data_IF_919533121025
#
_entry.id   IF_919533121025
#
_cell.length_a   1.000
_cell.length_b   1.000
_cell.length_c   1.000
_cell.angle_alpha   90.00
_cell.angle_beta   90.00
_cell.angle_gamma   90.00
#
_symmetry.space_group_name_H-M   'P 1'
#
loop_
_entity.id
_entity.type
_entity.pdbx_description
1 polymer ?
#
# COMPACT_ATOMS: atom_id res chain seq x y z
N UNK A 1 19.03 -15.83 -13.34
CA UNK A 1 18.19 -14.71 -12.92
C UNK A 1 19.15 -13.62 -13.03
N UNK A 2 18.25 -12.68 -13.29
CA UNK A 2 18.44 -11.07 -13.86
C UNK A 2 19.50 -10.35 -11.80
N UNK A 3 20.17 -10.43 -12.00
CA UNK A 3 20.61 -9.95 -10.16
C UNK A 3 19.79 -8.17 -10.54
N UNK A 4 19.33 -7.78 -9.38
CA UNK A 4 19.55 -6.84 -8.99
C UNK A 4 17.69 -6.33 -9.09
N UNK A 5 16.85 -7.90 -9.45
CA UNK A 5 15.09 -7.88 -9.91
C UNK A 5 14.68 -8.82 -8.22
N UNK A 6 13.94 -8.10 -7.13
CA UNK A 6 13.47 -8.55 -6.15
C UNK A 6 12.50 -9.64 -6.81
N UNK A 7 11.78 -10.68 -6.84
CA UNK A 7 11.23 -11.19 -7.42
C UNK A 7 10.01 -11.34 -6.02
N UNK A 8 8.96 -10.56 -6.09
CA UNK A 8 7.80 -10.11 -5.15
C UNK A 8 6.68 -11.77 -5.74
N UNK A 9 5.93 -11.93 -4.58
CA UNK A 9 4.38 -12.30 -4.75
C UNK A 9 3.75 -12.03 -5.93
N UNK A 10 3.33 -12.84 -7.43
CA UNK A 10 2.64 -12.32 -8.03
C UNK A 10 1.14 -11.32 -7.66
N UNK A 11 0.93 -9.99 -7.78
CA UNK A 11 0.20 -9.07 -7.59
C UNK A 11 -0.91 -9.53 -8.31
N UNK A 12 -2.76 -10.00 -7.72
CA UNK A 12 -3.73 -9.29 -8.68
C UNK A 12 -4.30 -8.68 -8.83
N UNK A 13 -4.41 -8.02 -7.74
CA UNK A 13 -5.59 -7.19 -7.27
C UNK A 13 -4.78 -6.05 -6.02
N UNK A 14 -5.34 -5.45 -5.61
CA UNK A 14 -4.82 -4.28 -4.58
C UNK A 14 -5.92 -4.33 -3.19
N UNK A 15 -5.69 -4.03 -1.97
CA UNK A 15 -6.64 -3.94 -1.14
C UNK A 15 -6.59 -2.06 -0.60
N UNK A 16 -7.60 -1.04 -0.04
CA UNK A 16 -7.02 0.26 0.09
C UNK A 16 -8.11 0.38 0.92
N UNK A 17 -7.98 1.09 2.51
CA UNK A 17 -9.49 1.68 2.91
C UNK A 17 -8.87 3.42 2.99
N UNK A 18 -9.58 3.87 1.55
CA UNK A 18 -9.30 5.40 1.05
C UNK A 18 -9.89 5.20 -0.62
N UNK A 19 -9.69 6.34 -0.35
CA UNK A 19 -10.55 6.84 -1.82
C UNK A 19 -10.06 8.55 -2.26
N UNK A 20 -9.25 8.51 -3.46
CA UNK A 20 -9.16 10.15 -3.54
C UNK A 20 -10.56 10.61 -4.09
N UNK A 21 -10.68 11.87 -3.56
CA UNK A 21 -11.73 12.74 -3.24
C UNK A 21 -11.68 13.66 -4.37
N UNK A 22 -11.99 14.52 -4.93
CA UNK A 22 -11.93 16.06 -5.16
C UNK A 22 -12.76 16.55 -4.20
N UNK A 23 -11.82 17.76 -3.51
CA UNK A 23 -12.41 19.33 -2.49
C UNK A 23 -11.71 20.30 -3.07
N UNK A 24 -12.54 21.17 -3.21
CA UNK A 24 -12.38 22.49 -3.94
C UNK A 24 -11.44 22.05 -4.83
N UNK A 25 -11.63 21.74 -5.98
CA UNK A 25 -10.75 21.34 -7.01
C UNK A 25 -9.28 20.76 -7.01
N UNK A 26 -9.11 19.99 -5.84
CA UNK A 26 -7.91 19.39 -5.96
C UNK A 26 -8.39 17.77 -5.24
N UNK A 27 -7.49 16.85 -5.96
CA UNK A 27 -7.58 15.86 -5.82
C UNK A 27 -6.72 15.31 -4.05
N UNK A 28 -7.56 15.63 -2.73
CA UNK A 28 -7.08 14.42 -1.78
C UNK A 28 -7.83 13.14 -1.43
N UNK A 29 -6.70 12.67 -0.83
CA UNK A 29 -7.24 11.13 -0.16
C UNK A 29 -8.48 11.56 0.76
N UNK A 30 -8.78 10.28 1.29
CA UNK A 30 -10.13 10.59 1.90
C UNK A 30 -9.86 9.01 2.69
N UNK A 31 -9.53 9.20 3.93
CA UNK A 31 -9.42 7.88 4.70
C UNK A 31 -10.94 7.32 4.79
N UNK A 32 -11.39 5.86 4.00
CA UNK A 32 -12.47 5.20 4.08
C UNK A 32 -12.51 4.54 5.59
N UNK A 33 -13.99 4.43 5.73
CA UNK A 33 -14.00 3.55 6.84
C UNK A 33 -14.39 1.83 6.74
N UNK A 34 -14.02 1.53 5.43
CA UNK A 34 -14.21 0.09 4.69
C UNK A 34 -13.33 0.10 3.77
N UNK A 35 -13.21 -1.39 3.35
CA UNK A 35 -12.03 -1.46 2.39
C UNK A 35 -12.98 -1.63 0.97
N UNK A 36 -11.81 -1.56 0.01
CA UNK A 36 -11.77 -1.40 -1.43
C UNK A 36 -10.80 -2.52 -1.93
N UNK A 37 -11.45 -3.63 -2.61
CA UNK A 37 -10.47 -4.89 -3.95
C UNK A 37 -10.39 -4.22 -5.01
N UNK A 38 -9.38 -3.79 -5.80
CA UNK A 38 -9.49 -3.18 -7.18
C UNK A 38 -8.31 -4.25 -7.77
N UNK A 39 -8.66 -4.27 -9.20
CA UNK A 39 -7.93 -4.95 -9.89
C UNK A 39 -6.27 -4.07 -9.82
N UNK A 40 -4.70 -3.91 -10.65
CA UNK A 40 -3.94 -3.35 -11.10
C UNK A 40 -4.12 -2.36 -12.42
N UNK A 41 -5.30 -2.60 -13.18
CA UNK A 41 -5.45 -1.64 -14.08
C UNK A 41 -6.38 -0.39 -13.90
N UNK A 42 -5.73 0.63 -14.20
CA UNK A 42 -5.82 2.31 -14.05
C UNK A 42 -6.95 2.32 -15.42
N UNK A 43 -8.32 2.95 -15.28
CA UNK A 43 -8.84 3.74 -16.21
C UNK A 43 -9.24 5.31 -16.09
N UNK A 44 -8.81 6.12 -17.01
CA UNK A 44 -8.99 7.32 -16.10
C UNK A 44 -8.46 8.03 -15.20
N UNK A 45 -7.66 7.33 -14.50
CA UNK A 45 -6.83 8.15 -13.11
C UNK A 45 -7.63 7.15 -12.02
N UNK A 46 -8.31 5.94 -11.68
CA UNK A 46 -9.24 5.52 -11.07
C UNK A 46 -8.48 4.05 -11.41
N UNK A 47 -8.69 3.13 -9.98
CA UNK A 47 -8.36 1.97 -9.97
C UNK A 47 -9.93 0.94 -10.34
N UNK A 48 -9.50 0.32 -11.58
CA UNK A 48 -11.03 -0.91 -11.68
C UNK A 48 -11.04 -1.50 -10.77
N UNK A 49 -12.36 -1.29 -10.09
CA UNK A 49 -13.19 -2.52 -9.04
C UNK A 49 -12.69 -4.11 -9.35
N UNK A 50 -12.23 -4.63 -8.43
CA UNK A 50 -11.63 -6.05 -8.71
C UNK A 50 -13.19 -7.15 -8.49
N UNK A 51 -13.88 -7.86 -9.56
CA UNK A 51 -15.28 -8.93 -9.26
C UNK A 51 -15.19 -9.14 -7.61
N UNK A 52 -14.11 -9.83 -6.84
CA UNK A 52 -14.57 -10.41 -5.46
C UNK A 52 -14.78 -8.98 -4.63
N UNK A 53 -14.74 -7.62 -4.89
CA UNK A 53 -15.05 -6.16 -4.54
C UNK A 53 -16.47 -6.57 -4.16
N UNK A 54 -17.49 -6.52 -4.99
CA UNK A 54 -19.05 -7.02 -5.42
C UNK A 54 -19.13 -8.33 -4.17
N UNK A 55 -18.49 -9.32 -4.74
CA UNK A 55 -18.97 -10.51 -4.19
C UNK A 55 -18.71 -10.35 -2.55
N UNK A 56 -17.42 -9.97 -1.78
CA UNK A 56 -17.50 -9.83 -0.69
C UNK A 56 -18.72 -8.74 -0.06
N UNK A 57 -18.72 -7.64 -0.69
CA UNK A 57 -19.80 -6.82 -0.52
C UNK A 57 -21.36 -7.87 -0.37
N UNK A 58 -21.32 -8.14 -1.38
CA UNK A 58 -23.24 -8.73 -1.19
C UNK A 58 -23.39 -9.87 0.07
N UNK A 59 -22.29 -10.58 0.22
CA UNK A 59 -21.91 -10.93 1.21
C UNK A 59 -22.19 -10.30 2.88
N UNK A 60 -21.81 -9.22 2.64
CA UNK A 60 -21.61 -8.39 4.08
C UNK A 60 -23.04 -7.26 3.83
N UNK A 61 -23.70 -7.34 5.27
CA UNK A 61 -24.87 -6.08 5.51
C UNK A 61 -23.86 -4.87 5.44
N UNK A 62 -23.82 -4.31 4.70
CA UNK A 62 -23.21 -2.80 4.84
C UNK A 62 -21.95 -2.54 3.99
N UNK A 63 -20.98 -1.87 4.72
CA UNK A 63 -19.69 -1.82 4.61
C UNK A 63 -18.49 -2.51 4.96
N UNK A 64 -17.89 -2.85 3.93
CA UNK A 64 -17.15 -3.78 3.94
C UNK A 64 -16.04 -3.72 5.15
N UNK A 65 -15.88 -4.01 6.12
CA UNK A 65 -15.57 -3.89 7.24
C UNK A 65 -14.31 -5.05 7.57
N UNK A 66 -14.10 -6.09 6.91
CA UNK A 66 -14.18 -7.49 7.09
C UNK A 66 -13.87 -8.28 5.45
N UNK A 67 -12.25 -8.71 5.42
CA UNK A 67 -11.68 -9.34 4.45
C UNK A 67 -11.46 -10.91 4.80
N UNK A 68 -12.03 -11.96 4.46
CA UNK A 68 -11.11 -13.44 4.80
C UNK A 68 -10.10 -13.37 4.00
N UNK A 69 -9.30 -13.88 4.48
CA UNK A 69 -7.68 -13.93 3.53
C UNK A 69 -6.95 -15.14 4.32
N UNK A 70 -6.39 -15.45 3.66
CA UNK A 70 -4.67 -16.57 3.72
C UNK A 70 -3.82 -15.42 3.85
N UNK A 71 -2.51 -16.06 3.69
CA UNK A 71 -1.43 -15.58 3.92
C UNK A 71 -0.23 -16.66 3.05
N UNK A 72 0.20 -16.18 2.31
CA UNK A 72 0.84 -17.00 1.09
C UNK A 72 2.05 -18.04 2.19
N UNK A 73 2.86 -17.09 3.34
CA UNK A 73 3.99 -17.50 3.71
C UNK A 73 4.10 -18.28 5.36
N UNK A 74 4.71 -19.06 5.70
CA UNK A 74 4.97 -18.97 7.18
C UNK A 74 5.34 -18.26 8.35
N UNK A 75 6.07 -17.49 7.56
CA UNK A 75 7.51 -16.25 7.72
C UNK A 75 6.55 -15.38 7.81
N UNK A 76 6.51 -14.11 8.99
CA UNK A 76 5.55 -13.12 9.14
C UNK A 76 6.23 -12.00 8.17
N UNK A 77 7.62 -11.64 7.91
CA UNK A 77 7.83 -11.01 7.22
C UNK A 77 8.25 -10.87 5.72
N UNK A 78 7.71 -12.38 5.24
CA UNK A 78 7.82 -12.67 3.58
C UNK A 78 6.28 -12.38 4.02
N UNK A 79 5.35 -12.04 4.32
CA UNK A 79 3.90 -11.75 4.52
C UNK A 79 4.17 -10.07 4.37
N UNK A 80 4.13 -9.55 5.15
CA UNK A 80 4.24 -8.25 5.81
C UNK A 80 5.77 -7.72 5.73
N UNK A 81 6.28 -6.91 4.63
CA UNK A 81 7.28 -6.18 4.70
C UNK A 81 6.90 -4.71 4.95
N UNK A 82 7.94 -4.37 6.40
CA UNK A 82 7.65 -3.38 6.51
C UNK A 82 9.16 -2.55 7.16
N UNK A 83 9.48 -1.62 6.39
CA UNK A 83 10.61 -0.56 5.58
C UNK A 83 10.21 0.97 5.94
N UNK A 84 11.16 1.29 6.35
CA UNK A 84 11.23 3.22 6.64
C UNK A 84 12.08 3.60 4.57
N UNK A 85 10.68 4.03 3.50
CA UNK A 85 10.70 4.36 2.69
C UNK A 85 11.00 5.59 2.46
N UNK A 86 11.77 6.28 1.23
CA UNK A 86 11.69 7.11 0.85
C UNK A 86 11.74 7.40 -0.94
N UNK A 87 10.82 7.34 -1.31
CA UNK A 87 10.38 7.83 -2.87
C UNK A 87 10.80 9.05 -3.74
N UNK A 88 11.12 9.28 -4.52
CA UNK A 88 11.32 10.47 -5.54
C UNK A 88 9.51 10.60 -6.29
N UNK A 89 9.56 11.84 -5.61
CA UNK A 89 8.06 12.69 -5.72
C UNK A 89 7.63 12.26 -7.20
N UNK A 90 8.35 12.48 -8.05
CA UNK A 90 7.79 12.62 -9.73
C UNK A 90 8.25 11.68 -10.51
N UNK A 91 8.71 10.90 -10.44
CA UNK A 91 9.49 9.18 -10.71
C UNK A 91 8.70 8.15 -9.77
N UNK A 92 8.24 8.49 -8.75
CA UNK A 92 8.17 7.28 -7.84
C UNK A 92 8.47 6.09 -7.46
N UNK A 93 10.37 6.71 -7.96
CA UNK A 93 11.36 5.19 -7.43
C UNK A 93 11.42 5.31 -6.28
N UNK A 94 11.82 4.45 -5.43
CA UNK A 94 12.44 3.76 -4.09
C UNK A 94 13.82 4.79 -4.25
N UNK A 95 14.10 5.84 -3.64
CA UNK A 95 15.56 6.61 -3.55
C UNK A 95 16.28 6.26 -2.14
N UNK A 96 15.38 5.75 -1.13
CA UNK A 96 15.96 5.14 0.32
C UNK A 96 15.26 4.35 0.23
N UNK A 97 15.28 2.86 0.99
CA UNK A 97 14.86 2.04 1.33
C UNK A 97 15.58 1.05 3.04
N UNK A 98 15.02 1.44 4.11
CA UNK A 98 16.17 0.78 5.50
C UNK A 98 15.03 0.35 6.33
N UNK A 99 15.65 -0.42 7.53
CA UNK A 99 15.62 -0.88 8.58
C UNK A 99 15.39 -0.47 9.97
N UNK A 100 15.58 0.62 10.15
CA UNK A 100 16.24 1.88 11.21
C UNK A 100 17.48 1.44 11.72
N UNK A 101 18.22 0.61 10.98
CA UNK A 101 19.84 0.66 10.99
C UNK A 101 20.49 0.36 10.01
N UNK A 102 20.37 0.02 8.54
CA UNK A 102 20.97 0.12 7.65
C UNK A 102 20.20 0.49 6.79
N UNK A 103 20.29 0.78 5.51
CA UNK A 103 19.54 1.20 4.51
C UNK A 103 20.25 0.90 3.28
N UNK A 104 19.46 1.01 2.01
CA UNK A 104 19.96 0.89 0.53
C UNK A 104 19.78 2.39 0.32
N UNK A 105 20.23 2.86 -0.09
CA UNK A 105 20.20 4.27 -0.86
C UNK A 105 20.73 4.57 -2.42
N UNK A 106 20.01 4.99 -3.15
CA UNK A 106 20.79 5.88 -4.38
C UNK A 106 21.11 6.76 -4.39
N UNK A 107 22.63 7.15 -4.99
CA UNK A 107 23.40 7.72 -5.24
C UNK A 107 23.98 8.28 -6.16
N UNK A 108 24.70 8.93 -6.36
CA UNK A 108 25.50 9.36 -7.59
C UNK A 108 26.74 8.56 -8.06
N UNK A 109 27.24 7.60 -7.02
CA UNK A 109 27.68 6.54 -7.45
C UNK A 109 26.90 5.07 -7.62
N UNK A 110 25.71 4.91 -7.35
CA UNK A 110 24.74 4.14 -7.62
C UNK A 110 24.00 3.30 -6.33
N UNK A 111 23.78 2.19 -5.90
CA UNK A 111 23.11 1.86 -4.82
C UNK A 111 24.12 1.44 -3.66
N UNK A 112 23.97 2.07 -2.69
CA UNK A 112 25.00 2.44 -1.38
C UNK A 112 24.54 1.45 -0.42
N UNK A 113 24.72 1.12 0.56
CA UNK A 113 24.64 0.46 1.99
C UNK A 113 25.12 1.52 2.97
N UNK A 114 24.53 1.97 3.73
CA UNK A 114 24.32 3.19 4.71
C UNK A 114 23.76 2.75 5.88
N UNK A 115 24.20 3.61 7.16
CA UNK A 115 23.23 3.61 8.88
C UNK A 115 22.10 4.29 8.35
N UNK A 116 21.25 3.75 9.07
CA UNK A 116 20.15 4.33 8.49
C UNK A 116 19.55 4.38 10.37
N UNK A 117 19.56 5.75 11.01
CA UNK A 117 19.40 6.22 12.16
C UNK A 117 18.00 6.27 12.40
N UNK A 118 17.04 5.78 11.65
CA UNK A 118 15.57 6.22 11.36
C UNK A 118 14.95 7.62 10.86
N UNK A 119 13.97 7.16 10.12
CA UNK A 119 13.73 8.91 10.26
C UNK A 119 13.84 10.45 10.60
N UNK A 120 13.34 10.28 12.14
CA UNK A 120 13.64 11.30 12.68
C UNK A 120 15.22 11.44 12.94
N UNK A 121 16.48 10.51 13.12
CA UNK A 121 17.52 10.90 13.30
C UNK A 121 18.11 11.20 11.95
N UNK A 122 17.70 10.76 10.81
CA UNK A 122 18.56 10.56 9.19
C UNK A 122 18.22 12.43 8.57
N UNK A 123 18.91 12.51 8.48
CA UNK A 123 18.76 14.42 7.72
C UNK A 123 18.49 14.16 6.35
N UNK A 124 18.91 13.18 5.45
CA UNK A 124 18.26 12.56 3.91
C UNK A 124 16.81 12.51 4.11
N UNK A 125 16.15 11.55 5.47
CA UNK A 125 14.93 11.00 5.53
C UNK A 125 14.00 12.11 6.01
N UNK A 126 14.38 13.04 6.98
CA UNK A 126 13.66 14.73 7.42
C UNK A 126 13.35 15.30 5.83
N UNK A 127 14.49 15.60 5.01
CA UNK A 127 13.90 16.32 3.80
C UNK A 127 12.88 15.57 3.17
N UNK A 128 13.25 14.16 3.05
CA UNK A 128 12.61 13.62 1.65
C UNK A 128 11.63 13.03 2.30
N UNK A 129 10.42 13.24 3.58
CA UNK A 129 9.25 12.56 3.71
C UNK A 129 9.60 11.13 3.91
N UNK A 130 10.50 10.90 4.38
CA UNK A 130 10.98 9.17 4.58
C UNK A 130 9.95 8.79 6.03
N UNK A 131 9.29 7.66 5.52
CA UNK A 131 8.06 6.98 6.77
C UNK A 131 8.28 5.55 6.73
N UNK A 132 7.76 5.06 7.50
CA UNK A 132 7.30 3.53 7.40
C UNK A 132 6.29 3.41 6.32
N UNK A 133 6.71 2.10 6.06
CA UNK A 133 6.17 1.82 4.78
C UNK A 133 5.51 -0.04 4.68
N UNK A 134 4.34 -0.33 4.91
CA UNK A 134 4.14 -1.66 4.74
C UNK A 134 3.23 -2.07 3.56
N UNK A 135 4.38 -2.99 3.34
CA UNK A 135 3.62 -4.24 1.51
C UNK A 135 3.25 -5.57 2.37
N UNK A 136 1.90 -5.20 2.33
CA UNK A 136 1.36 -6.82 3.01
C UNK A 136 0.69 -7.79 1.79
N UNK A 137 0.58 -9.03 1.83
CA UNK A 137 0.59 -9.76 0.89
C UNK A 137 -0.14 -10.79 1.36
N UNK A 138 -1.71 -10.95 1.05
CA UNK A 138 -2.77 -11.41 1.08
C UNK A 138 -3.26 -12.76 -0.20
N UNK A 139 -3.77 -14.26 0.36
CA UNK A 139 -4.61 -14.49 -0.53
C UNK A 139 -6.08 -14.17 -0.12
N UNK A 140 -6.81 -13.96 -1.22
CA UNK A 140 -8.74 -13.71 -1.09
C UNK A 140 -9.18 -14.55 -2.19
N UNK A 141 -10.13 -15.44 -1.67
CA UNK A 141 -10.85 -16.45 -2.00
C UNK A 141 -9.68 -17.88 -2.50
N UNK A 142 -10.25 -18.48 -3.45
CA UNK A 142 -9.75 -19.49 -4.08
C UNK A 142 -9.21 -20.28 -5.21
N UNK A 143 -9.33 -18.39 -6.43
CA UNK A 143 -9.33 -18.58 -7.00
C UNK A 143 -7.84 -18.81 -7.79
N UNK A 144 -6.74 -18.53 -7.30
CA UNK A 144 -5.71 -18.14 -7.56
C UNK A 144 -4.51 -18.32 -6.23
N UNK A 145 -4.39 -19.78 -5.92
CA UNK A 145 -3.43 -19.98 -5.04
C UNK A 145 -2.22 -19.65 -4.69
N UNK A 146 -1.41 -18.95 -5.42
CA UNK A 146 0.00 -18.65 -5.75
C UNK A 146 -0.75 -16.57 -5.77
N UNK A 147 -1.14 -16.22 -6.58
CA UNK A 147 -1.67 -15.28 -6.50
C UNK A 147 -2.26 -14.26 -5.59
N UNK A 148 -1.52 -13.19 -5.21
CA UNK A 148 -1.90 -12.41 -4.48
C UNK A 148 -2.95 -10.82 -4.29
N UNK A 149 -3.25 -10.17 -3.24
CA UNK A 149 -3.52 -9.02 -3.26
C UNK A 149 -2.52 -8.08 -2.25
N UNK A 150 -2.75 -7.14 -2.77
CA UNK A 150 -1.84 -6.28 -1.89
C UNK A 150 -1.93 -5.16 -0.99
N UNK A 151 -2.04 -5.00 0.33
CA UNK A 151 -2.47 -3.99 1.11
C UNK A 151 -1.12 -3.19 1.13
N UNK A 152 -0.74 -1.87 0.78
CA UNK A 152 -0.03 -0.93 1.38
C UNK A 152 -0.45 0.44 1.99
N UNK A 153 0.60 0.83 2.88
CA UNK A 153 0.04 1.50 4.11
C UNK A 153 1.18 2.03 4.40
N UNK A 154 1.23 3.26 5.00
CA UNK A 154 2.55 4.20 6.10
C UNK A 154 1.62 4.28 7.29
N UNK A 155 0.30 3.40 7.61
CA UNK A 155 -0.09 3.85 8.47
C UNK A 155 0.63 3.31 10.07
N UNK A 156 1.20 3.35 10.73
CA UNK A 156 2.13 3.06 11.68
C UNK A 156 1.08 2.12 12.78
N UNK A 157 -0.24 2.35 13.13
CA UNK A 157 -0.90 1.46 13.95
C UNK A 157 -1.02 0.52 12.90
N UNK A 158 -1.36 0.69 11.64
CA UNK A 158 -1.73 -0.65 10.93
C UNK A 158 -0.38 -1.32 10.90
N UNK A 159 0.40 -1.45 10.45
CA UNK A 159 2.27 -1.96 10.51
C UNK A 159 2.12 -2.36 12.01
N UNK A 160 2.39 -1.92 12.82
CA UNK A 160 2.51 -2.16 14.03
C UNK A 160 1.71 -3.60 14.60
N UNK A 161 0.48 -3.55 14.13
CA UNK A 161 -1.05 -4.39 14.63
C UNK A 161 -0.60 -5.65 13.63
N UNK A 162 -0.65 -5.08 12.48
CA UNK A 162 -0.29 -6.84 11.57
C UNK A 162 0.54 -7.17 12.02
N UNK A 163 1.82 -6.66 11.52
CA UNK A 163 3.21 -7.78 12.16
C UNK A 163 3.26 -8.29 13.71
N UNK A 164 2.80 -7.90 14.66
CA UNK A 164 2.29 -8.42 16.36
C UNK A 164 1.60 -9.57 15.90
N UNK A 165 0.15 -9.61 15.16
CA UNK A 165 -0.36 -10.44 14.81
C UNK A 165 -0.30 -11.27 13.81
N UNK A 166 0.71 -11.50 13.15
CA UNK A 166 1.62 -12.15 12.01
C UNK A 166 2.68 -12.73 13.40
N UNK A 167 3.32 -12.60 13.85
CA UNK A 167 3.89 -13.14 14.76
C UNK A 167 3.34 -14.00 15.84
N UNK A 168 2.51 -13.55 16.23
CA UNK A 168 1.63 -14.01 17.05
C UNK A 168 0.99 -15.35 16.35
N UNK A 169 0.19 -15.43 15.53
CA UNK A 169 -0.54 -16.56 14.81
C UNK A 169 0.76 -17.60 14.51
N UNK A 170 1.47 -17.11 14.01
CA UNK A 170 2.66 -18.16 13.71
C UNK A 170 3.07 -19.02 14.71
N UNK A 171 3.28 -17.89 16.17
CA UNK A 171 3.64 -18.93 17.40
C UNK A 171 2.65 -19.51 17.52
N UNK A 172 1.47 -19.63 18.23
CA UNK A 172 0.42 -20.00 18.31
C UNK A 172 -0.30 -21.94 17.32
N UNK A 173 0.15 -21.60 16.77
CA UNK A 173 -0.42 -22.34 15.46
C UNK A 173 0.69 -23.28 15.13
N UNK A 174 2.47 -23.06 15.71
CA UNK A 174 3.02 -24.06 15.85
C UNK A 174 3.71 -23.71 14.05
N UNK A 175 4.05 -22.69 13.72
CA UNK A 175 4.41 -22.26 12.24
C UNK A 175 4.15 -22.68 10.98
N UNK A 176 2.49 -22.32 11.11
CA UNK A 176 1.38 -22.89 10.31
C UNK A 176 0.31 -21.37 10.19
N UNK A 177 0.91 -20.71 9.98
CA UNK A 177 0.51 -19.32 9.55
C UNK A 177 0.06 -19.89 8.47
N UNK A 178 0.56 -19.53 6.88
CA UNK A 178 -0.70 -19.72 5.83
C UNK A 178 -1.15 -20.86 5.72
N UNK A 179 -1.73 -21.71 6.38
CA UNK A 179 -2.70 -22.45 6.82
C UNK A 179 -4.09 -22.20 7.60
N UNK A 180 -3.70 -21.05 8.40
CA UNK A 180 -4.61 -20.05 8.97
C UNK A 180 -5.64 -19.58 8.52
N UNK A 181 -7.07 -19.81 8.34
CA UNK A 181 -8.05 -19.18 7.82
C UNK A 181 -8.24 -17.31 8.68
N UNK A 182 -7.78 -16.42 8.20
CA UNK A 182 -7.57 -15.27 9.18
C UNK A 182 -9.20 -14.57 8.50
N UNK A 183 -9.12 -12.87 8.67
CA UNK A 183 -9.48 -11.83 8.30
C UNK A 183 -8.98 -10.79 8.68
N UNK A 184 -8.59 -9.95 7.80
CA UNK A 184 -8.19 -8.39 7.75
C UNK A 184 -9.65 -7.56 8.38
N UNK A 185 -9.23 -6.85 9.29
CA UNK A 185 -10.63 -5.89 10.22
C UNK A 185 -10.16 -4.65 9.96
N UNK A 186 -11.03 -3.81 9.73
CA UNK A 186 -11.16 -2.56 10.36
C UNK A 186 -11.64 -1.80 11.58
N UNK A 187 -10.12 -1.42 12.24
CA UNK A 187 -10.63 -1.31 13.82
C UNK A 187 -10.75 1.00 13.97
N UNK A 188 -11.88 0.94 14.67
CA UNK A 188 -11.48 2.67 14.79
C UNK A 188 -10.65 2.94 15.83
N UNK A 189 -10.41 4.15 16.11
CA UNK A 189 -9.68 4.59 17.37
C UNK A 189 -9.45 5.83 17.42
N UNK A 190 -9.70 6.53 18.25
CA UNK A 190 -9.18 8.08 18.66
C UNK A 190 -7.71 7.93 18.62
N UNK A 191 -7.28 9.27 19.21
CA UNK A 191 -6.26 9.44 19.44
C UNK A 191 -5.62 11.26 19.56
N UNK A 192 -4.84 11.49 20.78
CA UNK A 192 -4.25 13.15 21.00
C UNK A 192 -4.10 13.85 19.51
N UNK A 193 -3.12 12.84 18.66
CA UNK A 193 -2.66 13.78 17.50
C UNK A 193 -3.55 13.60 16.45
N UNK A 194 -4.89 12.38 16.56
CA UNK A 194 -5.87 12.58 15.55
C UNK A 194 -6.94 14.22 15.67
N UNK A 195 -6.84 14.97 16.89
CA UNK A 195 -7.49 15.58 17.25
C UNK A 195 -8.84 15.50 17.44
N UNK A 196 -8.84 14.38 18.37
CA UNK A 196 -9.88 13.25 19.02
C UNK A 196 -10.91 12.66 17.69
N UNK A 197 -10.23 13.06 16.70
CA UNK A 197 -11.06 12.35 14.83
C UNK A 197 -11.09 10.76 14.75
N UNK A 198 -11.79 9.94 14.79
CA UNK A 198 -11.83 8.93 14.73
C UNK A 198 -10.95 8.18 13.38
N UNK A 199 -9.87 7.79 13.72
CA UNK A 199 -8.97 7.14 13.10
C UNK A 199 -9.33 6.02 12.73
N UNK A 200 -9.09 4.77 11.15
CA UNK A 200 -9.14 3.14 10.70
C UNK A 200 -7.53 3.19 10.42
N UNK A 201 -7.73 1.64 11.20
CA UNK A 201 -6.39 1.32 10.82
C UNK A 201 -6.68 -0.43 10.46
N UNK A 202 -5.69 -1.07 9.88
CA UNK A 202 -6.23 -2.65 9.81
C UNK A 202 -5.41 -3.45 10.91
N UNK A 203 -6.12 -4.10 11.18
CA UNK A 203 -5.86 -5.31 12.05
C UNK A 203 -6.17 -6.81 11.71
N UNK A 204 -5.75 -7.75 12.12
CA UNK A 204 -5.46 -9.15 11.73
C UNK A 204 -5.87 -9.87 12.96
N UNK A 205 -7.10 -10.79 12.38
CA UNK A 205 -7.83 -11.60 13.20
C UNK A 205 -8.09 -13.10 12.89
N UNK A 206 -8.81 -14.06 13.83
CA UNK A 206 -9.32 -15.19 13.47
C UNK A 206 -10.94 -14.80 12.88
N UNK A 207 -11.33 -15.22 11.52
CA UNK A 207 -12.60 -15.23 11.32
C UNK A 207 -13.72 -14.97 11.84
N UNK A 208 -14.58 -13.89 11.97
CA UNK A 208 -15.70 -13.70 12.66
C UNK A 208 -16.41 -15.44 12.62
N UNK A 209 -17.14 -15.57 14.00
CA UNK A 209 -17.63 -16.97 14.63
C UNK A 209 -16.98 -18.20 14.77
N UNK A 210 -15.84 -18.02 14.49
CA UNK A 210 -14.33 -19.20 14.32
C UNK A 210 -14.10 -18.87 16.39
N UNK A 211 -13.59 -19.73 17.19
CA UNK A 211 -12.87 -19.64 18.19
C UNK A 211 -11.04 -19.70 17.58
N UNK A 212 -10.03 -19.31 18.38
CA UNK A 212 -9.06 -19.84 18.01
C UNK A 212 -8.64 -21.26 18.06
N UNK A 213 -9.29 -22.09 18.97
CA UNK A 213 -8.66 -23.86 18.82
C UNK A 213 -9.63 -24.21 17.53
N UNK A 214 -10.67 -23.70 16.98
CA UNK A 214 -11.41 -24.28 15.80
C UNK A 214 -10.39 -23.92 14.91
N UNK A 215 -10.04 -22.71 14.71
CA UNK A 215 -8.81 -22.19 13.56
C UNK A 215 -7.56 -23.02 13.64
N UNK A 216 -7.14 -23.14 14.86
CA UNK A 216 -5.80 -24.25 14.90
C UNK A 216 -6.11 -25.82 14.57
N UNK A 217 -7.24 -26.12 14.88
CA UNK A 217 -7.26 -27.71 14.67
C UNK A 217 -7.38 -27.58 12.95
N UNK A 218 -8.20 -26.42 12.32
CA UNK A 218 -8.86 -26.82 10.60
C UNK A 218 -6.77 -26.45 10.51
N UNK A 219 -6.00 -25.72 10.65
CA UNK A 219 -5.01 -25.11 9.81
C UNK A 219 -3.94 -26.91 10.17
N UNK A 220 -4.37 -27.73 10.92
CA UNK A 220 -3.41 -29.06 11.19
C UNK A 220 -3.79 -29.53 10.16
N UNK A 221 -4.97 -29.67 10.14
CA UNK A 221 -6.10 -30.70 9.02
C UNK A 221 -5.30 -30.27 7.36
N UNK A 222 -5.63 -29.03 7.59
CA UNK A 222 -4.84 -28.50 6.22
C UNK A 222 -3.48 -28.77 5.85
N UNK A 223 -2.33 -28.47 6.35
CA UNK A 223 -1.21 -28.98 6.96
C UNK A 223 -1.05 -30.56 6.47
N UNK A 224 -1.78 -30.90 6.92
CA UNK A 224 -1.91 -32.67 6.94
C UNK A 224 -1.87 -33.05 5.60
N UNK A 225 -3.21 -32.33 5.01
CA UNK A 225 -3.76 -32.34 3.62
C UNK A 225 -2.63 -31.78 2.39
N UNK A 226 -2.20 -31.06 2.85
CA UNK A 226 -1.50 -30.40 1.76
C UNK A 226 -0.01 -30.89 1.84
N UNK A 227 0.18 -31.23 2.89
CA UNK A 227 1.85 -32.46 2.65
C UNK A 227 1.41 -33.40 2.18
N UNK A 228 0.50 -34.82 2.41
CA UNK A 228 0.04 -35.23 1.75
C UNK A 228 -0.06 -35.56 -0.03
N UNK A 229 -0.13 -34.19 -0.28
CA UNK A 229 -0.28 -34.05 -2.07
C UNK A 229 0.71 -33.35 -2.63
N UNK A 230 1.93 -33.11 -1.33
CA UNK A 230 3.39 -32.85 -1.63
C UNK A 230 3.73 -31.49 -1.72
N UNK A 231 2.70 -30.46 -0.95
CA UNK A 231 3.04 -28.90 -1.03
C UNK A 231 3.96 -28.96 0.10
N UNK A 232 4.90 -28.28 -0.39
CA UNK A 232 6.42 -27.63 0.27
C UNK A 232 6.33 -26.64 0.68
N UNK A 233 5.71 -26.14 2.04
CA UNK A 233 5.29 -24.25 2.53
C UNK A 233 7.29 -23.99 2.73
N UNK A 234 8.39 -24.87 3.33
CA UNK A 234 9.50 -24.90 3.37
C UNK A 234 10.23 -23.95 2.92
N UNK A 235 9.90 -25.18 1.21
CA UNK A 235 10.87 -24.81 0.38
C UNK A 235 10.19 -22.95 -0.71
N UNK A 236 8.73 -22.85 -0.23
CA UNK A 236 8.28 -21.79 -0.85
C UNK A 236 8.44 -20.60 0.04
N UNK A 237 8.93 -20.94 1.26
CA UNK A 237 9.52 -19.41 2.40
C UNK A 237 10.45 -19.20 1.68
N UNK A 238 11.64 -20.28 1.78
CA UNK A 238 12.66 -20.63 1.31
C UNK A 238 13.22 -19.44 -0.46
N UNK A 239 11.95 -20.13 -1.19
CA UNK A 239 12.17 -19.06 -2.02
C UNK A 239 11.94 -17.33 -2.50
N UNK A 240 10.67 -17.79 -1.72
CA UNK A 240 10.55 -16.21 -1.14
C UNK A 240 11.61 -15.28 -0.31
N UNK A 241 12.00 -15.71 0.19
CA UNK A 241 13.31 -15.56 0.79
C UNK A 241 14.45 -14.99 -0.37
N UNK A 242 14.67 -15.73 -0.80
CA UNK A 242 16.01 -15.85 -2.05
C UNK A 242 15.18 -14.56 -3.46
N UNK A 243 14.00 -14.56 -3.67
CA UNK A 243 13.59 -13.91 -4.20
C UNK A 243 13.40 -12.42 -3.83
N UNK A 244 12.93 -12.10 -2.94
CA UNK A 244 13.02 -10.67 -1.76
C UNK A 244 14.76 -10.21 -1.67
N UNK A 245 15.45 -11.04 -1.59
CA UNK A 245 16.83 -10.78 -1.48
C UNK A 245 17.60 -10.75 -2.48
N UNK A 246 17.28 -10.80 -4.18
CA UNK A 246 18.17 -11.04 -5.21
C UNK A 246 17.41 -9.05 -5.55
N UNK A 247 17.00 -8.56 -5.04
CA UNK A 247 16.64 -6.53 -5.41
C UNK A 247 17.23 -5.93 -4.39
N UNK A 248 17.32 -4.75 -4.68
CA UNK A 248 18.04 -3.84 -4.01
C UNK A 248 16.34 -2.87 -3.40
N UNK A 249 15.37 -3.18 -4.13
CA UNK A 249 14.08 -2.57 -4.11
C UNK A 249 13.35 -3.69 -4.21
N UNK A 250 12.08 -3.15 -4.39
CA UNK A 250 10.87 -4.36 -4.31
C UNK A 250 9.90 -3.41 -5.37
N UNK A 251 10.11 -1.92 -5.48
CA UNK A 251 8.82 -0.70 -5.76
C UNK A 251 9.41 -1.44 -7.27
N UNK A 252 8.67 -0.82 -8.07
CA UNK A 252 8.68 -0.74 -9.80
C UNK A 252 8.39 0.38 -10.22
N UNK A 253 9.02 1.47 -11.07
CA UNK A 253 8.33 2.71 -12.06
C UNK A 253 6.79 2.34 -12.09
N UNK A 254 6.12 1.05 -12.52
CA UNK A 254 5.00 1.18 -13.11
C UNK A 254 4.34 1.43 -11.60
N UNK A 255 4.67 1.17 -10.35
CA UNK A 255 3.84 1.60 -9.27
C UNK A 255 3.79 2.83 -8.72
N UNK A 256 4.21 4.32 -9.48
CA UNK A 256 4.38 5.64 -9.24
C UNK A 256 2.86 6.20 -9.04
N UNK A 257 1.62 5.74 -9.22
CA UNK A 257 0.58 5.98 -8.81
C UNK A 257 -0.13 5.86 -7.81
N UNK A 258 0.85 4.33 -7.43
CA UNK A 258 -0.08 3.93 -5.90
C UNK A 258 1.24 4.41 -4.98
N UNK A 259 2.39 4.31 -5.27
CA UNK A 259 3.63 5.07 -4.44
C UNK A 259 2.52 6.41 -4.20
N UNK A 260 1.98 7.44 -4.99
CA UNK A 260 1.84 9.21 -5.25
C UNK A 260 0.40 9.17 -4.15
N UNK A 261 -0.25 7.78 -4.03
CA UNK A 261 -1.26 7.96 -3.36
C UNK A 261 -0.91 7.71 -1.69
N UNK A 262 -0.12 6.81 -1.68
CA UNK A 262 0.40 6.60 0.15
C UNK A 262 1.47 7.63 0.45
N UNK A 263 2.06 7.99 -0.48
CA UNK A 263 3.31 8.96 -0.27
C UNK A 263 2.88 10.61 -0.07
N UNK A 264 2.23 11.15 -1.56
CA UNK A 264 2.77 12.16 -1.47
C UNK A 264 1.21 12.88 -1.85
N UNK A 265 0.12 12.61 -1.08
CA UNK A 265 -1.46 12.92 -1.12
C UNK A 265 -1.44 14.36 -1.43
N UNK A 266 -2.15 14.67 -2.21
CA UNK A 266 -2.29 15.94 -3.04
C UNK A 266 -1.73 17.28 -3.98
N UNK A 267 -0.88 16.19 -4.32
CA UNK A 267 0.28 17.01 -5.26
C UNK A 267 0.24 16.51 -6.90
N UNK A 268 -0.70 15.32 -7.29
CA UNK A 268 -1.14 15.22 -8.58
C UNK A 268 -1.68 16.50 -9.61
N UNK A 269 -1.15 17.38 -10.02
CA UNK A 269 -1.09 18.30 -10.95
C UNK A 269 -0.99 17.36 -12.37
N UNK A 270 -1.66 16.47 -13.02
CA UNK A 270 -1.08 16.74 -14.31
C UNK A 270 -1.44 17.49 -15.24
N UNK A 271 -0.66 18.41 -15.03
CA UNK A 271 -0.65 19.57 -15.74
C UNK A 271 1.21 20.22 -16.14
N UNK A 272 1.73 19.16 -16.75
CA UNK A 272 3.07 19.52 -17.09
C UNK A 272 3.28 20.30 -18.58
N UNK A 273 3.04 21.82 -17.73
CA UNK A 273 3.11 22.58 -18.71
C UNK A 273 3.77 23.64 -18.40
N UNK A 274 5.15 24.27 -18.51
CA UNK A 274 6.39 24.68 -18.34
C UNK A 274 6.03 26.23 -17.97
N UNK A 275 6.46 26.23 -16.86
CA UNK A 275 6.62 28.02 -16.46
C UNK A 275 7.14 27.94 -14.80
N UNK A 276 8.21 28.05 -14.73
CA UNK A 276 9.18 28.90 -13.62
C UNK A 276 8.08 29.92 -13.27
N UNK A 277 8.07 30.60 -11.84
CA UNK A 277 7.71 31.48 -11.06
C UNK A 277 8.35 31.52 -9.39
N UNK A 278 9.94 32.00 -10.02
CA UNK A 278 10.32 32.85 -9.04
C UNK A 278 9.18 33.49 -8.15
N UNK A 279 9.66 33.87 -6.99
CA UNK A 279 8.72 35.33 -6.11
C UNK A 279 8.66 36.35 -6.71
N UNK A 280 7.25 36.62 -6.38
CA UNK A 280 7.21 38.14 -6.09
C UNK A 280 5.88 38.86 -6.36
N UNK A 281 4.97 39.62 -4.95
CA UNK A 281 4.31 40.43 -5.49
C UNK A 281 3.04 40.26 -5.78
N UNK A 282 1.63 40.88 -4.61
CA UNK A 282 0.53 40.43 -5.24
C UNK A 282 -0.10 41.22 -5.99
N UNK A 283 -1.09 41.10 -6.69
CA UNK A 283 -2.13 41.83 -7.53
C UNK A 283 -3.26 41.41 -7.62
N UNK A 284 -4.10 42.15 -6.66
CA UNK A 284 -5.55 41.74 -6.84
C UNK A 284 -6.09 40.75 -8.19
N UNK A 285 -6.88 39.73 -8.11
CA UNK A 285 -7.53 38.27 -8.95
C UNK A 285 -8.17 39.60 -10.03
N UNK A 286 -7.79 39.23 -11.29
CA UNK A 286 -8.95 40.09 -12.49
C UNK A 286 -9.90 39.45 -12.05
N UNK A 287 -11.51 40.23 -12.66
CA UNK A 287 -12.59 39.29 -12.36
C UNK A 287 -12.95 39.33 -13.45
N UNK A 288 -13.99 38.55 -13.78
CA UNK A 288 -14.71 37.58 -14.54
C UNK A 288 -15.17 38.44 -15.71
N UNK A 289 -15.33 39.65 -15.50
CA UNK A 289 -15.64 40.85 -16.47
C UNK A 289 -14.35 41.13 -17.59
N UNK A 290 -13.31 40.86 -16.89
CA UNK A 290 -11.97 41.88 -17.35
C UNK A 290 -11.53 40.12 -18.02
N UNK A 291 -11.76 38.76 -17.92
CA UNK A 291 -11.36 37.68 -18.67
C UNK A 291 -12.57 37.84 -19.96
N UNK A 292 -13.68 37.96 -19.60
CA UNK A 292 -14.52 38.20 -20.86
C UNK A 292 -14.31 39.34 -21.42
N UNK A 293 -13.79 40.63 -21.19
CA UNK A 293 -13.51 41.40 -22.79
C UNK A 293 -12.47 40.77 -22.99
N UNK A 294 -11.07 40.79 -22.79
CA UNK A 294 -10.18 39.74 -23.30
C UNK A 294 -10.59 38.66 -24.60
N UNK A 295 -11.33 37.79 -23.94
CA UNK A 295 -11.88 36.74 -24.84
C UNK A 295 -12.71 37.61 -25.89
N UNK A 296 -13.11 38.26 -25.88
CA UNK A 296 -13.76 39.38 -26.93
C UNK A 296 -12.81 40.21 -27.94
N UNK A 297 -11.92 40.30 -27.23
CA UNK A 297 -11.13 41.11 -28.16
C UNK A 297 -10.25 40.74 -29.14
N UNK A 298 -10.79 38.59 -28.57
CA UNK A 298 -9.73 37.88 -29.46
C UNK A 298 -10.28 37.60 -30.31
N UNK A 299 -11.84 37.46 -30.18
CA UNK A 299 -12.96 37.38 -31.44
C UNK A 299 -13.70 37.82 -32.16
N UNK A 300 -13.68 39.53 -32.39
CA UNK A 300 -13.66 40.20 -33.04
C UNK A 300 -12.47 40.68 -33.99
N UNK A 301 -11.35 39.89 -34.36
CA UNK A 301 -10.69 40.36 -35.37
C UNK A 301 -10.71 39.25 -36.42
N UNK A 302 -11.83 38.61 -37.03
CA UNK A 302 -12.06 37.78 -38.07
C UNK A 302 -13.31 38.00 -38.72
N UNK A 303 -13.77 39.00 -39.77
CA UNK A 303 -14.44 39.50 -40.65
C UNK A 303 -14.31 40.77 -41.19
N UNK A 304 -13.79 40.80 -42.25
CA UNK A 304 -13.85 41.46 -43.45
C UNK A 304 -12.73 42.91 -43.50
#
# INVERSE_FOLDING_TARGET
>A
MLKGLAITPPVVGRISIGRIVEKNGKRVPEKDDQFTLTTQVQQRGEWMLHPLNETLRKATAGKLRAIPIRVLFNDPDLNLRAEYSLFDRDTGRPVCVGNGEQCRRVTDAGIESLPCPSPDGCAFGRQGNCKPYGRMNVIIGDDDEMGSFIFRTTSYNSIRTLAARLHYFRAVSGNLLACLPLELKLRGKSTAQSYRSAIYYVDLGVRSGNTLEQVLIEAKELDARRRAAGFDQAALDAAARAGFANGAFEDSPDETAAVAEEFYPGTTNPDTGNGHTDETTGTPPSTLRDKLERKAVLLGGKAA
#
